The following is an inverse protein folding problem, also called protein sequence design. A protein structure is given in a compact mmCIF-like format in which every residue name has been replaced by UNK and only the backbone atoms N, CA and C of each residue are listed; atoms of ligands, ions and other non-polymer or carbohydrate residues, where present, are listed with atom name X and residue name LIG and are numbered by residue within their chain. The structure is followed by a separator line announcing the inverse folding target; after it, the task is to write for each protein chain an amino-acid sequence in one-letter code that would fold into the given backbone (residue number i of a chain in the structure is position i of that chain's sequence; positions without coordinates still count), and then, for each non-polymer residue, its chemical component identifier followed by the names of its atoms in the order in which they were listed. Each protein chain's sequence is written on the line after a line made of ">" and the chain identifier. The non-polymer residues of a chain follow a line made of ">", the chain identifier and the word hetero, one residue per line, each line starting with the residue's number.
data_IF_308834981470
#
_entry.id   IF_308834981470
#
_cell.length_a   1.000
_cell.length_b   1.000
_cell.length_c   1.000
_cell.angle_alpha   90.00
_cell.angle_beta   90.00
_cell.angle_gamma   90.00
#
_symmetry.space_group_name_H-M   'P 1'
#
loop_
_entity.id
_entity.type
_entity.pdbx_description
1 polymer ?
#
# COMPACT_ATOMS: atom_id res chain seq x y z
N UNK A 1 -69.32 2.43 -47.50
CA UNK A 1 -70.81 1.90 -46.55
C UNK A 1 -69.99 2.65 -44.88
N UNK A 2 -71.12 2.97 -43.88
CA UNK A 2 -71.11 3.74 -42.74
C UNK A 2 -69.82 3.43 -41.60
N UNK A 3 -69.18 4.03 -41.13
CA UNK A 3 -68.71 4.29 -39.90
C UNK A 3 -67.22 3.53 -39.37
N UNK A 4 -66.61 3.37 -38.25
CA UNK A 4 -65.75 5.27 -37.96
C UNK A 4 -64.48 4.52 -37.70
N UNK A 5 -63.60 5.50 -37.23
CA UNK A 5 -63.23 6.83 -36.44
C UNK A 5 -61.89 7.11 -37.02
N UNK A 6 -61.01 8.20 -36.43
CA UNK A 6 -61.07 9.21 -34.89
C UNK A 6 -60.59 8.41 -33.91
N UNK A 7 -59.62 8.60 -32.75
CA UNK A 7 -59.10 10.03 -32.82
C UNK A 7 -58.08 10.79 -32.88
N UNK A 8 -57.62 12.00 -32.47
CA UNK A 8 -56.21 12.44 -32.75
C UNK A 8 -55.48 13.07 -31.66
N UNK A 9 -54.54 13.33 -31.53
CA UNK A 9 -53.49 13.93 -30.71
C UNK A 9 -54.13 15.33 -30.34
N UNK A 10 -53.24 16.14 -29.18
CA UNK A 10 -52.94 16.90 -29.46
C UNK A 10 -51.54 17.46 -28.66
N UNK A 11 -50.75 18.56 -28.56
CA UNK A 11 -49.42 19.31 -28.51
C UNK A 11 -49.94 19.95 -26.84
N UNK A 12 -48.23 19.77 -26.42
CA UNK A 12 -48.37 20.52 -24.76
C UNK A 12 -48.32 22.35 -25.29
N UNK A 13 -48.65 22.51 -23.75
CA UNK A 13 -48.47 23.89 -22.89
C UNK A 13 -47.90 24.16 -21.99
N UNK A 14 -46.93 24.73 -21.62
CA UNK A 14 -46.81 25.29 -20.25
C UNK A 14 -46.74 24.26 -18.65
N UNK A 15 -47.18 24.92 -17.00
CA UNK A 15 -45.95 26.17 -17.21
C UNK A 15 -45.18 25.49 -15.88
N UNK A 16 -43.92 26.39 -15.74
CA UNK A 16 -43.43 25.69 -14.70
C UNK A 16 -43.14 26.37 -13.19
N UNK A 17 -43.13 25.35 -11.99
CA UNK A 17 -42.49 26.15 -10.66
C UNK A 17 -41.81 25.09 -9.90
N UNK A 18 -40.69 25.73 -9.36
CA UNK A 18 -39.83 24.58 -8.48
C UNK A 18 -39.21 24.80 -7.19
N UNK A 19 -38.41 23.60 -7.11
CA UNK A 19 -37.90 23.62 -5.43
C UNK A 19 -36.63 23.39 -5.64
N UNK A 20 -35.70 23.95 -5.31
CA UNK A 20 -34.77 23.33 -5.61
C UNK A 20 -33.69 23.15 -3.83
N UNK A 21 -33.96 21.36 -4.01
CA UNK A 21 -33.39 21.02 -2.77
C UNK A 21 -31.93 21.18 -2.94
N UNK A 22 -31.35 21.27 -1.96
CA UNK A 22 -30.14 21.47 -1.41
C UNK A 22 -29.98 20.42 -0.70
N UNK A 23 -29.10 19.49 -0.87
CA UNK A 23 -28.66 18.35 -0.46
C UNK A 23 -27.11 18.23 -0.40
N UNK A 24 -26.91 18.57 1.37
CA UNK A 24 -25.43 18.34 2.07
C UNK A 24 -25.43 17.64 2.34
N UNK A 25 -23.82 17.13 2.51
CA UNK A 25 -23.31 15.95 3.58
C UNK A 25 -23.74 14.68 3.19
N UNK A 26 -23.43 14.03 2.69
CA UNK A 26 -22.49 12.50 2.91
C UNK A 26 -20.83 12.33 2.02
N UNK A 27 -20.37 12.41 3.87
CA UNK A 27 -18.64 12.09 3.28
C UNK A 27 -18.34 10.75 2.83
N UNK A 28 -17.10 10.76 2.22
CA UNK A 28 -17.07 9.68 1.52
C UNK A 28 -17.26 8.09 2.23
N UNK A 29 -18.19 7.36 1.37
CA UNK A 29 -17.84 6.13 1.61
C UNK A 29 -16.87 5.79 1.02
N UNK A 30 -15.14 5.43 1.79
CA UNK A 30 -14.57 4.75 0.99
C UNK A 30 -14.85 3.02 0.52
N UNK A 31 -14.50 2.93 -0.77
CA UNK A 31 -14.79 1.19 -0.83
C UNK A 31 -14.39 0.10 -0.22
N UNK A 32 -15.30 -0.76 0.57
CA UNK A 32 -15.46 -1.11 1.88
C UNK A 32 -15.17 -2.73 1.66
N UNK A 33 -14.72 -2.91 0.57
CA UNK A 33 -14.51 -4.95 0.08
C UNK A 33 -12.59 -4.52 -0.11
N UNK A 34 -11.81 -4.23 -0.21
CA UNK A 34 -10.50 -4.28 0.20
C UNK A 34 -9.38 -4.30 0.87
N UNK A 35 -10.38 -4.09 2.35
CA UNK A 35 -9.58 -4.22 3.80
C UNK A 35 -9.98 -4.45 4.98
N UNK A 36 -11.00 -5.60 4.84
CA UNK A 36 -12.34 -6.06 5.74
C UNK A 36 -11.02 -6.93 6.65
N UNK A 37 -10.20 -7.22 6.54
CA UNK A 37 -9.59 -8.45 7.73
C UNK A 37 -8.22 -7.49 8.28
N UNK A 38 -8.12 -6.15 7.91
CA UNK A 38 -6.95 -5.61 8.83
C UNK A 38 -7.21 -5.82 10.01
N UNK A 39 -8.36 -5.85 10.82
CA UNK A 39 -8.40 -5.96 12.12
C UNK A 39 -7.73 -7.23 12.50
N UNK A 40 -7.44 -8.47 11.80
CA UNK A 40 -7.28 -9.49 12.39
C UNK A 40 -5.91 -9.81 12.15
N UNK A 41 -5.27 -8.49 11.44
CA UNK A 41 -3.68 -8.57 11.35
C UNK A 41 -3.22 -7.34 12.20
N UNK A 42 -3.47 -7.03 13.30
CA UNK A 42 -3.02 -6.46 13.93
C UNK A 42 -3.38 -4.58 13.77
N UNK A 43 -4.20 -4.05 12.46
CA UNK A 43 -4.47 -2.98 12.34
C UNK A 43 -5.86 -2.56 12.52
N UNK A 44 -6.70 -2.30 13.96
CA UNK A 44 -7.42 -2.13 14.34
C UNK A 44 -8.08 -0.53 13.36
N UNK A 45 -7.60 0.27 13.22
CA UNK A 45 -7.73 1.83 12.24
C UNK A 45 -8.03 1.40 11.08
N UNK A 46 -7.66 0.20 10.46
CA UNK A 46 -7.89 0.07 8.83
C UNK A 46 -6.23 0.09 8.18
N UNK A 47 -6.35 0.14 7.24
CA UNK A 47 -5.39 0.34 6.06
C UNK A 47 -4.43 1.24 6.38
N UNK A 48 -3.64 2.33 6.16
CA UNK A 48 -3.25 3.70 6.08
C UNK A 48 -3.43 4.34 4.82
N UNK A 49 -3.47 5.63 4.91
CA UNK A 49 -4.05 6.66 3.59
C UNK A 49 -2.61 7.23 3.37
N UNK A 50 -1.85 6.00 2.37
CA UNK A 50 -0.77 6.55 1.95
C UNK A 50 -0.42 6.47 0.09
N UNK A 51 -0.38 7.77 -0.66
CA UNK A 51 -0.01 8.03 -1.67
C UNK A 51 1.20 6.92 -2.32
N UNK A 52 1.61 7.07 -3.46
CA UNK A 52 2.75 6.48 -4.21
C UNK A 52 2.42 6.34 -5.43
N UNK A 53 3.71 6.24 -6.26
CA UNK A 53 3.84 5.83 -7.80
C UNK A 53 3.57 5.17 -8.54
N UNK A 54 3.18 4.73 -9.35
CA UNK A 54 3.09 3.46 -10.77
C UNK A 54 3.84 3.73 -11.63
N UNK A 55 5.29 2.88 -11.48
CA UNK A 55 6.10 3.30 -12.63
C UNK A 55 5.65 3.26 -14.21
N UNK A 56 5.85 4.24 -14.73
CA UNK A 56 5.29 4.45 -16.42
C UNK A 56 6.46 3.35 -16.87
N UNK A 57 7.09 2.73 -16.99
CA UNK A 57 8.30 2.15 -17.24
C UNK A 57 8.46 0.79 -16.15
N UNK A 58 7.13 0.35 -15.77
CA UNK A 58 7.31 -0.68 -14.68
C UNK A 58 7.88 -1.76 -14.87
N UNK A 59 8.23 -2.37 -16.20
CA UNK A 59 8.88 -3.37 -16.35
C UNK A 59 10.30 -3.41 -16.56
N UNK A 60 11.05 -2.72 -16.59
CA UNK A 60 12.61 -1.93 -16.60
C UNK A 60 12.79 -1.61 -14.71
N UNK A 61 11.83 -0.39 -14.39
CA UNK A 61 12.00 -0.07 -13.21
C UNK A 61 11.72 -1.32 -11.84
N UNK A 62 10.71 -1.94 -12.24
CA UNK A 62 10.87 -3.19 -11.02
C UNK A 62 11.83 -4.47 -11.50
N UNK A 63 11.98 -4.48 -12.45
CA UNK A 63 13.12 -5.48 -12.55
C UNK A 63 14.01 -5.34 -12.23
N UNK A 64 14.94 -4.30 -12.28
CA UNK A 64 16.02 -3.32 -11.64
C UNK A 64 15.95 -3.30 -10.55
N UNK A 65 14.97 -3.03 -10.07
CA UNK A 65 14.85 -2.50 -8.14
C UNK A 65 14.99 -4.21 -7.80
N UNK A 66 14.65 -5.26 -8.87
CA UNK A 66 14.33 -6.66 -7.38
C UNK A 66 15.81 -7.17 -7.69
N UNK A 67 16.60 -6.59 -9.01
CA UNK A 67 18.01 -7.25 -8.86
C UNK A 67 18.95 -6.41 -7.84
N UNK A 68 18.42 -4.91 -7.70
CA UNK A 68 19.09 -4.17 -6.30
C UNK A 68 19.36 -4.78 -5.20
N UNK A 69 17.95 -4.76 -5.17
CA UNK A 69 17.10 -5.53 -3.74
C UNK A 69 18.26 -7.03 -3.47
N UNK A 70 18.02 -8.22 -4.29
CA UNK A 70 18.94 -9.14 -4.32
C UNK A 70 20.08 -9.13 -3.80
N UNK A 71 20.59 -8.23 -4.64
CA UNK A 71 22.37 -7.68 -4.21
C UNK A 71 22.33 -6.87 -2.94
N UNK A 72 21.88 -7.11 -2.14
CA UNK A 72 21.37 -5.83 -0.85
C UNK A 72 21.80 -4.23 -1.45
N UNK A 73 21.75 -3.73 -2.93
CA UNK A 73 22.17 -2.86 -2.96
C UNK A 73 20.58 -1.61 -3.19
N UNK A 74 19.90 -1.63 -2.26
CA UNK A 74 18.89 -0.62 -2.30
C UNK A 74 18.83 -0.07 -1.08
N UNK A 75 18.77 -0.48 0.17
CA UNK A 75 19.14 0.34 1.05
C UNK A 75 20.07 -0.37 2.16
N UNK A 76 21.36 -0.52 2.16
CA UNK A 76 22.24 -1.37 3.36
C UNK A 76 22.52 -0.59 4.64
N UNK A 77 22.04 0.62 4.10
CA UNK A 77 22.16 1.75 5.59
C UNK A 77 21.19 1.66 6.62
N UNK A 78 19.77 1.17 5.76
CA UNK A 78 18.95 1.06 6.93
C UNK A 78 18.36 -0.47 7.52
N UNK A 79 18.52 -0.37 9.11
CA UNK A 79 18.43 -1.75 9.22
C UNK A 79 17.12 -2.44 9.35
N UNK A 80 15.98 -1.72 8.37
CA UNK A 80 14.60 -2.06 8.52
C UNK A 80 14.11 -2.58 6.82
N UNK A 81 15.56 -2.41 6.21
CA UNK A 81 15.63 -2.98 4.59
C UNK A 81 16.89 -3.25 4.18
N UNK A 82 17.81 -3.32 4.95
CA UNK A 82 19.36 -3.87 4.25
C UNK A 82 18.96 -5.29 4.93
N UNK A 83 19.19 -6.40 3.47
CA UNK A 83 18.89 -7.75 3.71
C UNK A 83 20.68 -7.96 4.86
N UNK A 84 20.07 -8.99 5.40
CA UNK A 84 21.10 -9.94 6.59
C UNK A 84 21.98 -10.95 5.93
N UNK A 85 23.19 -10.83 6.37
CA UNK A 85 24.54 -12.04 6.11
C UNK A 85 23.58 -13.66 5.53
N UNK A 86 23.79 -14.07 5.09
CA UNK A 86 22.64 -15.18 4.75
C UNK A 86 23.59 -16.85 5.14
N UNK A 87 23.09 -17.35 6.15
CA UNK A 87 23.76 -18.58 6.83
C UNK A 87 23.81 -19.84 6.12
N UNK A 88 24.43 -20.84 5.83
CA UNK A 88 25.02 -21.56 4.96
C UNK A 88 25.76 -22.74 5.94
N UNK A 89 25.94 -23.86 4.91
CA UNK A 89 26.07 -25.31 5.61
C UNK A 89 24.97 -25.66 5.90
N UNK A 90 25.69 -27.40 5.84
CA UNK A 90 24.19 -28.61 6.28
C UNK A 90 23.97 -28.20 8.03
N UNK A 91 22.89 -28.80 8.23
CA UNK A 91 22.66 -29.07 9.60
C UNK A 91 23.98 -29.56 10.84
N UNK A 92 24.55 -29.97 10.94
CA UNK A 92 25.86 -30.01 11.96
C UNK A 92 26.78 -29.20 11.72
N UNK A 93 26.82 -27.73 10.51
CA UNK A 93 26.87 -26.45 10.71
C UNK A 93 26.76 -25.13 11.68
N UNK A 94 24.93 -25.56 11.18
CA UNK A 94 24.47 -24.76 12.00
C UNK A 94 24.20 -23.47 11.27
N UNK A 95 23.96 -22.37 12.33
CA UNK A 95 24.76 -20.71 11.95
C UNK A 95 25.88 -20.51 11.76
N UNK A 96 26.82 -21.45 11.76
CA UNK A 96 28.08 -21.42 12.01
C UNK A 96 28.77 -20.60 10.99
N UNK A 97 28.26 -20.72 9.99
CA UNK A 97 29.10 -20.28 8.34
C UNK A 97 27.72 -18.90 7.82
N UNK A 98 28.42 -18.27 7.35
CA UNK A 98 27.66 -16.92 6.61
C UNK A 98 28.42 -16.75 5.53
N UNK A 99 27.65 -15.83 4.74
CA UNK A 99 28.08 -15.18 3.09
C UNK A 99 26.84 -13.77 3.22
N UNK A 100 27.80 -13.06 2.33
CA UNK A 100 27.05 -11.91 2.10
C UNK A 100 25.73 -11.95 1.04
N UNK A 101 24.76 -10.71 1.67
CA UNK A 101 23.92 -10.92 1.49
C UNK A 101 23.16 -11.08 -0.68
N UNK A 102 22.80 -12.46 -1.01
CA UNK A 102 22.44 -12.70 -2.23
C UNK A 102 21.05 -13.42 -2.32
N UNK A 103 20.08 -12.38 -3.34
CA UNK A 103 19.41 -13.66 -3.71
C UNK A 103 18.64 -13.88 -4.63
N UNK A 104 18.62 -15.31 -5.58
CA UNK A 104 18.53 -15.57 -6.94
C UNK A 104 17.22 -13.89 -7.32
N UNK A 105 17.51 -13.23 -8.11
CA UNK A 105 16.65 -11.92 -8.48
C UNK A 105 15.11 -12.46 -8.99
N UNK A 106 15.57 -13.49 -9.88
CA UNK A 106 14.04 -14.28 -10.74
C UNK A 106 13.17 -14.92 -9.43
N UNK A 107 13.60 -15.33 -7.88
CA UNK A 107 13.35 -15.17 -6.82
C UNK A 107 11.85 -13.98 -6.41
N UNK A 108 12.56 -12.88 -6.14
CA UNK A 108 12.09 -11.56 -6.05
C UNK A 108 11.26 -10.96 -7.05
N UNK A 109 11.53 -11.24 -8.14
CA UNK A 109 10.42 -11.14 -9.86
C UNK A 109 9.73 -11.43 -9.69
N UNK A 110 9.56 -13.38 -9.26
CA UNK A 110 8.42 -14.01 -9.63
C UNK A 110 7.27 -13.97 -8.42
N UNK A 111 7.92 -13.41 -7.41
CA UNK A 111 7.33 -13.39 -5.58
C UNK A 111 6.47 -12.16 -6.14
N UNK A 112 7.45 -10.88 -6.32
CA UNK A 112 6.45 -9.62 -6.91
C UNK A 112 5.44 -9.56 -7.79
N UNK A 113 5.40 -10.28 -8.71
CA UNK A 113 4.58 -10.96 -9.47
C UNK A 113 3.40 -11.61 -8.55
N UNK A 114 3.89 -13.05 -7.95
CA UNK A 114 2.71 -13.20 -7.32
C UNK A 114 2.05 -12.55 -6.36
N UNK A 115 2.89 -12.01 -5.41
CA UNK A 115 1.75 -11.24 -4.40
C UNK A 115 1.06 -9.60 -5.30
N UNK A 116 1.52 -9.05 -5.82
CA UNK A 116 1.02 -8.30 -7.01
C UNK A 116 0.79 -7.87 -8.08
N UNK A 117 1.32 -8.73 -9.10
CA UNK A 117 1.05 -8.89 -10.57
C UNK A 117 2.32 -7.83 -11.34
N UNK A 118 3.23 -7.30 -10.55
CA UNK A 118 3.93 -5.94 -10.27
C UNK A 118 3.09 -4.64 -10.55
N UNK A 119 2.59 -4.60 -9.44
CA UNK A 119 2.00 -3.00 -8.93
C UNK A 119 2.61 -2.69 -7.54
N UNK A 120 2.39 -1.45 -7.56
CA UNK A 120 2.64 -0.69 -6.30
C UNK A 120 1.84 0.02 -5.65
N UNK A 121 0.96 0.74 -7.08
CA UNK A 121 -0.24 1.14 -6.60
C UNK A 121 -1.91 0.42 -6.75
N UNK A 122 -3.06 1.10 -6.27
CA UNK A 122 -4.10 0.50 -6.19
C UNK A 122 -4.78 -0.16 -7.40
N UNK A 123 -5.29 -0.98 -7.64
CA UNK A 123 -6.20 -1.12 -8.73
C UNK A 123 -7.62 -1.14 -8.37
N UNK A 124 -8.09 -0.80 -6.94
CA UNK A 124 -9.49 -0.14 -7.08
C UNK A 124 -8.98 1.32 -5.86
N UNK A 125 -9.51 2.59 -6.25
CA UNK A 125 -9.34 3.27 -7.48
C UNK A 125 -8.21 2.72 -8.39
N UNK A 126 -8.55 2.21 -9.66
CA UNK A 126 -7.32 2.42 -10.49
C UNK A 126 -6.26 3.23 -10.51
N UNK A 127 -5.19 3.03 -10.28
CA UNK A 127 -3.75 4.22 -10.39
C UNK A 127 -3.50 3.88 -11.96
N UNK A 128 -3.39 4.28 -12.82
CA UNK A 128 -2.44 3.89 -14.38
C UNK A 128 -0.98 4.13 -14.25
N UNK A 129 -0.38 3.34 -14.89
CA UNK A 129 1.20 3.43 -14.89
C UNK A 129 1.38 4.15 -15.59
N UNK A 130 2.46 5.11 -14.84
CA UNK A 130 2.68 6.48 -14.68
C UNK A 130 2.03 7.86 -14.07
N UNK A 131 0.97 7.46 -13.39
CA UNK A 131 0.38 7.89 -12.36
C UNK A 131 0.64 8.08 -10.41
N UNK A 132 0.28 8.80 -10.04
CA UNK A 132 0.47 9.41 -8.53
C UNK A 132 -1.00 8.77 -8.16
N UNK A 133 -1.18 8.04 -6.55
CA UNK A 133 -2.12 7.39 -6.20
C UNK A 133 -1.88 6.57 -4.95
N UNK A 134 -3.27 6.19 -3.83
CA UNK A 134 -3.48 5.30 -3.07
C UNK A 134 -2.61 3.91 -3.56
N UNK A 135 -1.42 4.06 -2.89
CA UNK A 135 -1.11 2.79 -2.24
C UNK A 135 -1.76 1.48 -2.52
N UNK A 136 -1.54 -0.11 -3.28
CA UNK A 136 -1.83 -1.37 -3.29
C UNK A 136 -1.94 -1.72 -1.50
N UNK A 137 -2.77 -1.78 -1.33
CA UNK A 137 -3.60 -2.35 0.12
C UNK A 137 -4.28 -3.94 -0.06
N UNK A 138 -3.91 -5.28 0.59
CA UNK A 138 -4.64 -6.43 0.04
C UNK A 138 -5.71 -6.19 1.15
N UNK A 139 -6.57 -7.21 1.66
CA UNK A 139 -7.90 -7.40 2.48
C UNK A 139 -7.44 -7.57 3.96
N UNK A 140 -5.86 -7.87 4.05
CA UNK A 140 -5.66 -7.84 5.68
C UNK A 140 -4.50 -7.01 5.68
N UNK A 141 -4.28 -5.80 5.10
CA UNK A 141 -3.41 -5.18 5.48
C UNK A 141 -1.59 -5.43 4.49
N UNK A 142 -1.53 -6.47 3.65
CA UNK A 142 -0.23 -6.23 3.17
C UNK A 142 0.07 -4.93 2.23
N UNK A 143 1.12 -4.33 2.01
CA UNK A 143 1.10 -3.14 1.36
C UNK A 143 1.48 -3.17 0.12
N UNK A 144 1.71 -2.70 -1.04
CA UNK A 144 2.54 -2.29 -2.08
C UNK A 144 3.09 -3.64 -2.86
N UNK A 145 4.05 -3.38 -3.36
CA UNK A 145 4.34 -4.69 -4.62
C UNK A 145 4.83 -5.80 -4.24
N UNK A 146 5.52 -5.98 -3.24
CA UNK A 146 5.83 -7.15 -1.99
C UNK A 146 4.87 -7.25 -1.11
N UNK A 147 3.59 -6.86 -1.27
CA UNK A 147 2.19 -7.33 -0.14
C UNK A 147 2.82 -7.71 1.67
N UNK A 148 3.66 -6.35 1.78
CA UNK A 148 4.48 -6.19 3.11
C UNK A 148 3.10 -6.23 4.27
N UNK A 149 3.22 -7.32 4.89
CA UNK A 149 2.32 -6.94 6.48
C UNK A 149 3.11 -7.09 7.11
N UNK A 150 4.19 -7.04 7.61
CA UNK A 150 5.04 -7.33 8.68
C UNK A 150 5.76 -6.49 9.07
N UNK A 151 5.41 -5.73 10.32
CA UNK A 151 5.04 -4.55 10.69
C UNK A 151 4.65 -2.99 9.84
N UNK A 152 3.54 -3.15 9.23
CA UNK A 152 2.50 -2.48 8.70
C UNK A 152 1.22 -2.88 9.66
N UNK A 153 1.32 -2.83 10.96
CA UNK A 153 0.29 -2.59 11.93
C UNK A 153 -0.02 -1.16 12.02
N UNK A 154 -1.29 -1.14 11.77
CA UNK A 154 -1.78 0.46 11.93
C UNK A 154 -2.89 0.48 13.47
N UNK A 155 -2.06 0.71 14.64
CA UNK A 155 -2.20 1.09 15.99
C UNK A 155 -2.48 2.65 16.25
N UNK A 156 -2.54 3.11 15.53
CA UNK A 156 -2.45 4.96 15.22
C UNK A 156 -3.08 5.76 15.07
N UNK A 157 -3.10 5.37 13.63
CA UNK A 157 -3.91 5.91 13.15
C UNK A 157 -2.90 6.92 11.79
N UNK A 158 -1.94 6.94 12.08
CA UNK A 158 -0.51 7.61 11.77
C UNK A 158 0.77 6.46 11.23
N UNK A 159 1.03 6.56 10.17
CA UNK A 159 2.36 5.64 9.87
C UNK A 159 3.50 5.90 10.64
N UNK A 160 4.34 4.93 11.02
CA UNK A 160 5.63 5.08 11.52
C UNK A 160 6.85 5.62 10.16
N UNK A 161 8.40 5.79 10.38
CA UNK A 161 8.64 5.76 9.10
C UNK A 161 9.16 5.15 8.13
N UNK A 162 9.17 3.26 8.96
CA UNK A 162 9.30 2.17 7.88
C UNK A 162 8.15 2.11 6.94
N UNK A 163 6.95 2.15 7.92
CA UNK A 163 5.91 2.26 7.21
C UNK A 163 5.33 3.03 6.05
N UNK A 164 5.88 4.43 6.33
CA UNK A 164 5.83 5.54 5.18
C UNK A 164 6.58 4.93 3.89
N UNK A 165 7.78 4.41 4.51
CA UNK A 165 8.41 3.97 3.27
C UNK A 165 8.22 3.10 2.40
N UNK A 166 7.53 1.79 3.73
CA UNK A 166 7.18 0.74 2.95
C UNK A 166 5.68 1.02 1.99
N UNK A 167 5.03 1.74 2.50
CA UNK A 167 4.13 2.25 1.50
C UNK A 167 4.12 3.11 0.36
N UNK A 168 4.65 4.69 0.22
CA UNK A 168 4.87 4.97 -0.60
C UNK A 168 5.90 5.03 -1.97
N UNK A 169 6.93 4.25 -1.76
CA UNK A 169 7.82 3.58 -2.43
C UNK A 169 8.03 2.44 -3.00
N UNK A 170 8.02 2.01 -4.05
CA UNK A 170 8.39 0.55 -4.58
C UNK A 170 9.77 -0.11 -4.07
N UNK A 171 10.59 0.72 -4.21
CA UNK A 171 12.15 0.34 -4.01
C UNK A 171 12.19 -0.05 -2.33
N UNK A 172 11.70 0.18 -1.29
CA UNK A 172 11.64 0.22 -0.19
C UNK A 172 10.76 -0.68 -0.13
N UNK A 173 9.54 -0.95 -0.31
CA UNK A 173 8.83 -2.18 -0.39
C UNK A 173 9.54 -3.36 -1.02
N UNK A 174 10.02 -3.67 -2.02
CA UNK A 174 10.47 -4.50 -1.91
C UNK A 174 12.12 -5.06 -1.83
N UNK A 175 13.05 -3.92 -1.14
CA UNK A 175 13.92 -4.31 -0.19
C UNK A 175 13.56 -4.77 1.12
N UNK A 176 12.32 -4.49 1.40
CA UNK A 176 11.59 -4.92 2.73
C UNK A 176 11.15 -6.42 2.59
N UNK A 177 10.65 -6.94 1.41
CA UNK A 177 10.53 -8.13 0.76
C UNK A 177 11.44 -8.60 0.94
N UNK A 178 12.52 -8.40 0.16
CA UNK A 178 13.89 -9.00 0.37
C UNK A 178 14.91 -9.34 2.07
N UNK A 179 14.79 -8.41 2.67
CA UNK A 179 14.96 -8.71 4.27
C UNK A 179 14.13 -9.64 5.03
N UNK A 180 13.18 -9.53 4.62
CA UNK A 180 12.06 -10.56 4.99
C UNK A 180 12.13 -12.38 4.95
N UNK A 181 12.97 -11.79 2.98
CA UNK A 181 13.12 -13.55 2.59
C UNK A 181 14.10 -14.06 3.65
N UNK A 182 15.52 -13.27 3.27
CA UNK A 182 16.32 -13.52 4.18
C UNK A 182 16.12 -13.82 5.82
N UNK A 183 15.23 -13.07 6.15
CA UNK A 183 15.15 -13.39 7.51
C UNK A 183 13.84 -14.35 8.13
N UNK A 184 13.72 -15.60 6.46
CA UNK A 184 13.23 -16.64 6.72
C UNK A 184 14.34 -17.74 6.65
N UNK A 185 14.98 -17.78 5.54
CA UNK A 185 16.33 -18.50 5.20
C UNK A 185 17.06 -18.54 6.83
N UNK A 186 17.25 -17.46 7.39
CA UNK A 186 18.20 -17.18 8.77
C UNK A 186 17.33 -18.30 9.74
N UNK A 187 16.42 -19.00 9.65
CA UNK A 187 15.73 -19.59 10.49
C UNK A 187 16.09 -20.87 10.53
N UNK A 188 16.64 -21.52 9.39
CA UNK A 188 17.28 -22.60 9.24
C UNK A 188 18.56 -22.72 9.84
N UNK A 189 19.14 -23.81 10.21
CA UNK A 189 18.60 -25.63 11.17
C UNK A 189 17.85 -24.97 11.60
N UNK A 190 18.22 -23.92 13.11
CA UNK A 190 17.96 -24.04 14.15
C UNK A 190 16.20 -24.03 14.35
N UNK A 191 15.16 -23.35 13.65
CA UNK A 191 13.90 -23.85 13.75
C UNK A 191 13.05 -24.01 12.38
N UNK A 192 13.61 -24.12 11.60
CA UNK A 192 13.33 -24.84 9.89
C UNK A 192 13.85 -26.05 9.51
N UNK A 193 13.37 -26.33 8.32
CA UNK A 193 13.72 -27.22 7.56
C UNK A 193 15.23 -26.82 6.47
N UNK A 194 16.10 -27.47 6.42
CA UNK A 194 16.91 -27.05 5.35
C UNK A 194 16.80 -27.95 4.03
N UNK A 195 17.01 -27.10 2.76
CA UNK A 195 17.63 -28.04 1.55
C UNK A 195 18.77 -27.93 1.47
N UNK A 196 19.55 -29.30 1.52
CA UNK A 196 20.89 -29.61 1.11
C UNK A 196 22.00 -29.30 2.02
N UNK A 197 22.51 -27.67 1.62
CA UNK A 197 23.69 -27.48 2.54
C UNK A 197 23.61 -25.62 2.38
N UNK A 198 22.11 -25.43 2.35
CA UNK A 198 21.90 -24.07 2.21
C UNK A 198 22.73 -23.07 1.20
N UNK A 199 22.35 -23.51 0.07
CA UNK A 199 23.76 -22.47 -0.79
C UNK A 199 22.40 -21.33 -1.61
N UNK A 200 22.93 -20.21 -1.30
CA UNK A 200 21.76 -18.73 -1.40
C UNK A 200 22.29 -18.94 -3.03
N UNK A 201 23.04 -19.16 -3.92
CA UNK A 201 23.27 -19.07 -5.19
C UNK A 201 22.34 -20.06 -5.81
N UNK A 202 21.92 -21.25 -5.13
CA UNK A 202 20.96 -22.23 -5.81
C UNK A 202 19.87 -21.97 -5.40
N UNK A 203 19.40 -22.14 -6.75
CA UNK A 203 17.30 -21.54 -6.14
C UNK A 203 16.22 -22.34 -6.06
N UNK A 204 16.58 -23.66 -6.06
CA UNK A 204 15.95 -24.45 -5.37
C UNK A 204 16.32 -24.42 -3.86
N UNK A 205 17.41 -24.19 -3.45
CA UNK A 205 17.68 -24.44 -1.79
C UNK A 205 16.79 -23.22 -0.72
N UNK A 206 15.84 -22.61 -1.35
CA UNK A 206 15.40 -21.20 -0.75
C UNK A 206 13.98 -22.13 -1.04
N UNK A 207 13.70 -23.23 -1.18
CA UNK A 207 12.53 -23.68 -1.07
C UNK A 207 11.40 -23.63 0.18
N UNK A 208 12.83 -23.76 1.30
CA UNK A 208 12.04 -23.33 2.41
C UNK A 208 11.88 -21.98 3.31
N UNK A 209 12.46 -20.86 2.46
CA UNK A 209 12.90 -19.97 3.08
C UNK A 209 11.12 -19.25 2.32
N UNK A 210 10.78 -19.50 0.42
CA UNK A 210 9.91 -19.62 0.21
C UNK A 210 8.73 -19.97 0.99
N UNK A 211 8.39 -21.09 1.30
CA UNK A 211 7.09 -21.58 2.46
C UNK A 211 6.94 -20.53 3.36
N UNK A 212 8.62 -20.30 3.97
CA UNK A 212 8.79 -19.55 5.31
C UNK A 212 7.34 -17.77 5.03
N UNK A 213 7.83 -17.37 3.89
CA UNK A 213 7.42 -16.06 2.86
C UNK A 213 5.79 -15.78 3.54
N UNK A 214 5.21 -16.68 2.58
CA UNK A 214 3.81 -16.58 2.43
C UNK A 214 3.14 -17.56 4.21
N UNK A 215 4.15 -17.74 4.69
CA UNK A 215 3.63 -18.44 6.18
C UNK A 215 3.74 -19.96 6.26
N UNK A 216 4.92 -20.44 6.93
CA UNK A 216 5.48 -21.82 7.06
C UNK A 216 3.71 -22.60 7.70
N UNK A 217 2.83 -23.03 7.10
CA UNK A 217 1.83 -23.49 7.54
C UNK A 217 1.41 -24.46 6.84
N UNK A 218 0.45 -25.54 7.11
CA UNK A 218 0.03 -26.78 6.51
C UNK A 218 -1.09 -26.39 5.35
N UNK A 219 -0.92 -25.41 5.19
CA UNK A 219 -1.97 -24.35 3.92
C UNK A 219 -1.19 -24.87 2.91
N UNK A 220 0.24 -24.40 3.26
CA UNK A 220 0.83 -24.14 1.65
C UNK A 220 2.22 -25.71 2.11
N UNK A 221 1.69 -26.97 2.55
CA UNK A 221 2.24 -27.70 2.74
C UNK A 221 1.71 -28.70 1.35
N UNK A 222 3.45 -29.13 0.58
CA UNK A 222 3.10 -29.86 -0.87
C UNK A 222 1.94 -31.08 -0.51
N UNK A 223 2.43 -31.74 0.25
CA UNK A 223 1.11 -32.99 0.51
C UNK A 223 0.30 -32.89 1.15
N UNK A 224 -0.15 -31.43 0.83
CA UNK A 224 -1.72 -31.23 1.59
C UNK A 224 -2.87 -31.93 0.29
N UNK A 225 -3.90 -32.29 1.27
CA UNK A 225 -4.74 -33.05 0.46
C UNK A 225 -5.72 -32.29 -0.10
N UNK A 226 -5.67 -31.44 0.08
CA UNK A 226 -6.34 -30.02 -0.54
C UNK A 226 -5.99 -29.74 -2.40
N UNK A 227 -4.63 -30.38 -2.77
CA UNK A 227 -4.00 -29.79 -3.41
C UNK A 227 -4.01 -31.04 -4.60
N UNK A 228 -4.33 -31.37 -6.13
CA UNK A 228 -4.16 -32.77 -6.71
C UNK A 228 -3.00 -33.16 -6.69
N UNK A 229 -3.44 -34.61 -6.45
CA UNK A 229 -2.37 -35.35 -6.58
C UNK A 229 -1.34 -35.81 -7.78
N UNK A 230 -1.96 -35.09 -9.11
CA UNK A 230 -1.60 -35.73 -10.03
C UNK A 230 -1.81 -34.10 -10.79
N UNK A 231 -1.13 -32.61 -10.11
CA UNK A 231 -1.15 -31.87 -10.84
C UNK A 231 0.32 -31.78 -11.62
N UNK A 232 0.56 -31.35 -12.55
CA UNK A 232 1.66 -30.55 -13.52
C UNK A 232 2.40 -29.17 -12.89
N UNK A 233 3.42 -29.29 -12.77
CA UNK A 233 4.18 -27.62 -12.68
C UNK A 233 3.34 -26.83 -12.61
N UNK A 234 3.46 -25.77 -11.92
CA UNK A 234 3.00 -24.66 -12.23
C UNK A 234 3.28 -23.44 -13.08
N UNK A 235 2.90 -22.82 -13.78
CA UNK A 235 3.14 -21.53 -14.96
C UNK A 235 2.83 -20.15 -14.49
N UNK A 236 3.43 -19.37 -14.82
CA UNK A 236 2.97 -18.01 -14.28
C UNK A 236 2.67 -17.48 -16.31
N UNK A 237 3.05 -18.29 -17.12
CA UNK A 237 3.11 -17.76 -18.55
C UNK A 237 2.11 -17.81 -19.69
N UNK A 238 1.68 -18.73 -20.63
CA UNK A 238 0.63 -19.06 -21.11
C UNK A 238 -0.32 -19.95 -20.97
N UNK A 239 -1.64 -19.45 -21.05
CA UNK A 239 -2.58 -20.39 -20.07
C UNK A 239 -2.90 -21.66 -21.08
N UNK A 240 -2.04 -21.63 -22.24
CA UNK A 240 -2.09 -22.92 -23.44
C UNK A 240 -1.07 -23.87 -23.26
N UNK A 241 0.09 -23.47 -22.58
CA UNK A 241 1.98 -23.89 -22.36
C UNK A 241 1.59 -25.29 -22.03
N UNK A 242 0.61 -26.33 -21.30
CA UNK A 242 0.11 -26.96 -21.05
C UNK A 242 0.40 -27.78 -19.67
N UNK A 243 0.68 -26.31 -18.94
CA UNK A 243 1.11 -26.43 -17.72
C UNK A 243 -0.31 -26.03 -16.48
N UNK A 244 -0.17 -25.90 -15.17
CA UNK A 244 -0.65 -25.48 -14.10
C UNK A 244 -1.27 -24.29 -14.09
N UNK A 245 -2.43 -23.63 -14.51
CA UNK A 245 -2.71 -21.77 -14.03
C UNK A 245 -3.42 -21.72 -13.02
N UNK A 246 -3.75 -22.62 -12.16
CA UNK A 246 -5.14 -22.61 -10.87
C UNK A 246 -4.05 -22.72 -9.55
N UNK A 247 -3.70 -21.45 -9.76
CA UNK A 247 -3.19 -20.72 -8.15
C UNK A 247 -3.37 -21.75 -6.96
N UNK A 248 -4.81 -21.82 -6.99
CA UNK A 248 -5.37 -22.99 -6.06
C UNK A 248 -4.87 -24.15 -5.36
N UNK A 249 -4.13 -24.69 -6.49
CA UNK A 249 -3.65 -26.36 -6.36
C UNK A 249 -1.90 -26.07 -6.30
N UNK A 250 -1.62 -25.05 -5.55
CA UNK A 250 -0.31 -25.06 -5.66
C UNK A 250 0.03 -24.83 -3.74
N UNK A 251 1.16 -25.01 -3.42
CA UNK A 251 1.84 -24.27 -1.97
C UNK A 251 2.79 -22.82 -3.10
N UNK A 252 2.86 -22.13 -2.19
CA UNK A 252 3.20 -20.84 -2.39
C UNK A 252 4.65 -21.27 -3.03
N UNK A 253 5.50 -22.07 -2.95
CA UNK A 253 6.91 -22.42 -3.25
C UNK A 253 7.33 -23.02 -4.27
N UNK A 254 5.74 -23.70 -5.17
CA UNK A 254 6.17 -24.55 -6.11
C UNK A 254 5.55 -23.68 -7.09
N UNK A 255 4.57 -21.91 -6.72
CA UNK A 255 4.37 -21.10 -7.35
C UNK A 255 5.82 -20.32 -7.87
N UNK A 256 6.08 -19.92 -6.79
CA UNK A 256 6.92 -19.05 -6.93
C UNK A 256 8.27 -19.46 -8.14
N UNK A 257 8.69 -20.63 -8.08
CA UNK A 257 9.50 -21.59 -8.70
C UNK A 257 9.25 -22.22 -10.12
N UNK A 258 7.82 -22.12 -10.01
CA UNK A 258 7.26 -22.31 -11.46
C UNK A 258 7.35 -21.14 -12.12
N UNK A 259 6.91 -19.50 -11.80
CA UNK A 259 7.11 -18.42 -12.28
C UNK A 259 8.56 -18.34 -12.91
N UNK A 260 9.90 -18.87 -11.97
CA UNK A 260 10.68 -18.54 -12.18
C UNK A 260 11.30 -18.99 -13.54
N UNK A 261 10.67 -20.45 -13.76
CA UNK A 261 11.10 -21.14 -14.72
C UNK A 261 10.02 -20.97 -16.05
N UNK A 262 9.12 -20.54 -15.59
CA UNK A 262 7.72 -20.10 -16.82
C UNK A 262 7.01 -18.25 -16.58
N UNK A 263 8.17 -17.55 -16.41
CA UNK A 263 7.91 -16.18 -16.56
C UNK A 263 6.41 -15.84 -17.54
N UNK A 264 5.24 -14.75 -16.76
CA UNK A 264 4.26 -14.21 -16.67
C UNK A 264 4.54 -13.51 -18.30
N UNK A 265 3.68 -13.48 -19.21
CA UNK A 265 3.31 -12.63 -20.23
C UNK A 265 2.68 -11.28 -20.43
N UNK A 266 3.75 -10.16 -20.65
CA UNK A 266 2.68 -8.72 -20.74
C UNK A 266 3.11 -8.27 -21.73
N UNK A 267 2.40 -8.05 -22.55
CA UNK A 267 1.90 -7.17 -24.28
C UNK A 267 2.58 -8.40 -25.00
N UNK A 268 2.61 -9.10 -24.82
CA UNK A 268 3.27 -10.29 -25.52
C UNK A 268 4.93 -11.13 -24.94
N UNK A 269 5.70 -10.36 -24.54
CA UNK A 269 6.84 -10.38 -23.66
C UNK A 269 6.96 -10.73 -22.03
N UNK A 270 7.71 -11.53 -21.88
CA UNK A 270 8.41 -12.32 -20.59
C UNK A 270 8.39 -10.91 -19.88
N UNK A 271 8.22 -11.29 -18.67
CA UNK A 271 8.49 -10.15 -17.52
C UNK A 271 10.16 -10.26 -16.87
N UNK A 272 10.61 -11.20 -17.16
CA UNK A 272 12.13 -11.89 -17.18
C UNK A 272 12.47 -13.06 -18.18
N UNK A 273 13.33 -13.20 -18.29
CA UNK A 273 14.00 -14.38 -18.54
C UNK A 273 13.97 -16.02 -17.95
N UNK A 274 13.55 -16.98 -18.26
CA UNK A 274 13.16 -17.76 -17.56
C UNK A 274 14.45 -18.65 -17.26
N UNK A 275 14.64 -18.79 -15.62
CA UNK A 275 15.36 -19.92 -15.44
C UNK A 275 15.11 -20.93 -15.02
N UNK A 276 15.70 -22.19 -15.34
CA UNK A 276 15.46 -23.81 -14.87
C UNK A 276 15.71 -23.62 -13.47
N UNK A 277 14.18 -24.81 -13.18
CA UNK A 277 14.46 -25.05 -11.61
C UNK A 277 13.97 -26.30 -11.93
N UNK A 278 14.27 -27.14 -10.51
CA UNK A 278 13.64 -28.54 -10.07
C UNK A 278 12.91 -28.63 -9.03
N UNK A 279 11.63 -28.81 -9.05
CA UNK A 279 11.05 -29.39 -7.79
C UNK A 279 11.30 -30.37 -7.33
N UNK A 280 11.49 -30.44 -5.98
CA UNK A 280 11.37 -31.58 -4.82
C UNK A 280 10.51 -32.42 -5.57
N UNK A 281 11.13 -33.85 -6.22
CA UNK A 281 10.44 -34.78 -6.83
C UNK A 281 9.50 -35.74 -5.63
N UNK A 282 7.97 -35.63 -5.41
CA UNK A 282 7.41 -36.16 -4.63
C UNK A 282 7.14 -37.00 -4.85
N UNK A 283 7.80 -38.22 -5.72
CA UNK A 283 7.71 -39.64 -6.04
C UNK A 283 8.78 -40.21 -5.82
N UNK A 284 9.97 -39.27 -5.50
CA UNK A 284 11.17 -40.10 -4.69
C UNK A 284 11.21 -39.73 -3.55
N UNK A 285 11.10 -40.92 -2.40
CA UNK A 285 11.00 -41.29 -0.93
C UNK A 285 12.33 -40.01 -0.19
N UNK A 286 13.33 -39.80 -1.21
CA UNK A 286 13.81 -38.85 -0.73
C UNK A 286 13.79 -37.50 -0.28
N UNK A 287 12.71 -37.09 -0.88
CA UNK A 287 11.80 -35.70 -1.13
C UNK A 287 10.35 -36.09 -0.35
N UNK A 288 9.54 -37.01 -0.59
CA UNK A 288 8.38 -37.30 -0.04
C UNK A 288 8.53 -37.93 1.32
N UNK A 289 9.55 -38.49 1.58
CA UNK A 289 9.56 -39.43 2.97
C UNK A 289 9.76 -38.15 4.19
N UNK A 290 10.80 -37.37 4.24
CA UNK A 290 11.10 -35.73 4.70
C UNK A 290 9.58 -35.04 4.94
N UNK A 291 9.32 -34.99 4.12
CA UNK A 291 7.57 -34.21 3.99
C UNK A 291 6.43 -34.49 4.54
N UNK A 292 6.48 -36.12 5.21
CA UNK A 292 5.81 -36.58 6.05
C UNK A 292 4.47 -36.07 7.24
N UNK A 293 3.42 -36.24 7.26
CA UNK A 293 2.73 -35.65 8.58
C UNK A 293 3.57 -36.15 9.75
N UNK A 294 4.17 -36.98 9.71
CA UNK A 294 4.67 -37.41 11.24
C UNK A 294 6.28 -36.34 11.68
N UNK A 295 6.72 -35.95 10.62
CA UNK A 295 7.84 -35.10 10.96
C UNK A 295 7.64 -33.70 10.56
N UNK A 296 6.71 -33.29 10.00
CA UNK A 296 5.64 -31.66 9.80
C UNK A 296 5.32 -31.88 10.94
N UNK A 297 4.27 -32.30 11.68
CA UNK A 297 4.27 -31.79 13.38
C UNK A 297 4.66 -31.79 14.55
N UNK A 298 6.32 -32.37 14.52
CA UNK A 298 7.62 -31.98 15.23
C UNK A 298 7.99 -30.83 15.25
N UNK A 299 8.14 -30.22 13.95
CA UNK A 299 8.57 -29.19 13.41
C UNK A 299 7.87 -27.90 13.18
N UNK A 300 6.13 -27.84 13.24
CA UNK A 300 5.35 -27.12 13.10
C UNK A 300 5.02 -26.59 14.91
N UNK A 301 5.02 -27.66 15.78
CA UNK A 301 4.81 -27.47 17.11
C UNK A 301 6.06 -27.13 17.92
N UNK A 302 6.80 -28.49 17.29
CA UNK A 302 8.00 -27.98 18.90
C UNK A 302 9.28 -27.41 18.13
N UNK A 303 9.35 -27.29 16.75
CA UNK A 303 10.48 -26.34 15.61
C UNK A 303 11.75 -27.48 15.76
N UNK A 304 11.18 -28.85 16.30
CA UNK A 304 12.33 -30.26 15.97
C UNK A 304 12.05 -30.47 14.01
N UNK A 305 12.81 -29.43 13.44
CA UNK A 305 12.62 -29.56 11.95
C UNK A 305 13.53 -30.80 11.02
N UNK A 306 14.86 -31.15 11.86
CA UNK A 306 15.81 -32.27 11.39
C UNK A 306 15.08 -33.19 10.74
N UNK A 307 14.10 -33.35 10.97
CA UNK A 307 13.46 -34.78 9.81
C UNK A 307 12.33 -34.63 8.53
N UNK A 308 12.24 -33.19 8.57
CA UNK A 308 11.99 -32.52 7.43
C UNK A 308 12.94 -32.35 5.97
N UNK A 309 14.41 -32.53 6.61
CA UNK A 309 15.47 -32.11 5.76
C UNK A 309 15.24 -32.31 4.73
N UNK A 310 15.69 -31.66 3.32
CA UNK A 310 15.75 -32.48 1.82
C UNK A 310 16.74 -32.45 1.26
N UNK A 311 17.48 -33.29 0.41
CA UNK A 311 18.46 -32.91 -0.62
C UNK A 311 18.28 -31.80 -1.69
N UNK A 312 19.46 -31.12 -1.99
CA UNK A 312 18.97 -29.96 -2.63
C UNK A 312 18.81 -31.07 -4.67
N UNK A 313 17.48 -30.82 -5.01
CA UNK A 313 17.24 -31.48 -6.71
C UNK A 313 18.24 -31.94 -7.40
N UNK A 314 18.52 -32.59 -8.12
CA UNK A 314 19.65 -32.75 -9.01
C UNK A 314 18.90 -32.97 -10.67
N UNK A 315 19.51 -31.86 -11.48
CA UNK A 315 20.63 -30.73 -11.70
C UNK A 315 19.91 -29.76 -10.79
N UNK A 316 20.43 -28.89 -10.13
CA UNK A 316 20.11 -27.43 -9.45
C UNK A 316 20.90 -26.00 -10.07
N UNK A 317 20.42 -24.94 -9.72
CA UNK A 317 20.62 -24.09 -10.60
C UNK A 317 20.89 -22.74 -10.03
N UNK A 318 21.65 -21.88 -10.87
CA UNK A 318 21.72 -20.69 -10.57
C UNK A 318 21.64 -19.36 -11.05
N UNK A 319 21.00 -18.46 -10.39
CA UNK A 319 20.24 -16.95 -11.58
C UNK A 319 21.61 -16.16 -12.09
N UNK A 320 21.45 -16.83 -13.67
CA UNK A 320 22.98 -15.97 -13.97
C UNK A 320 23.22 -14.36 -14.13
N UNK A 321 22.24 -13.71 -13.36
CA UNK A 321 22.34 -12.17 -13.38
C UNK A 321 23.14 -11.86 -12.78
N UNK A 322 23.88 -10.77 -13.55
CA UNK A 322 25.48 -9.89 -12.88
C UNK A 322 24.84 -9.04 -12.49
N UNK A 323 24.83 -8.53 -11.03
CA UNK A 323 24.03 -6.46 -11.25
C UNK A 323 25.38 -5.77 -11.90
N UNK A 324 24.99 -4.93 -13.01
CA UNK A 324 25.53 -4.21 -13.90
C UNK A 324 25.24 -2.71 -13.19
N UNK A 325 23.73 -2.69 -12.23
CA UNK A 325 23.67 -0.99 -12.13
C UNK A 325 23.71 -0.50 -10.42
N UNK A 326 23.89 0.48 -10.96
CA UNK A 326 23.76 1.63 -9.41
C UNK A 326 22.37 1.98 -8.96
N UNK A 327 22.25 2.13 -7.95
CA UNK A 327 20.89 2.70 -7.11
C UNK A 327 20.60 3.86 -7.76
N UNK A 328 21.41 4.99 -8.14
CA UNK A 328 21.14 5.86 -8.69
C UNK A 328 20.34 5.73 -9.99
N UNK A 329 20.66 4.81 -10.62
CA UNK A 329 20.04 4.89 -12.42
C UNK A 329 18.56 4.06 -11.96
N UNK A 330 18.16 3.84 -11.09
CA UNK A 330 17.21 3.39 -11.10
C UNK A 330 15.98 3.89 -9.84
N UNK A 331 16.58 4.33 -8.98
CA UNK A 331 15.47 5.51 -8.42
C UNK A 331 15.67 6.76 -8.25
N UNK A 332 17.12 7.27 -8.88
CA UNK A 332 16.91 8.73 -8.56
C UNK A 332 17.90 9.64 -7.81
N UNK A 333 18.54 11.11 -7.60
CA UNK A 333 18.71 11.85 -6.42
C UNK A 333 17.45 12.67 -6.53
N UNK A 334 16.15 12.35 -5.53
CA UNK A 334 14.89 13.19 -4.99
C UNK A 334 15.55 14.14 -4.22
N UNK A 335 15.76 15.54 -4.69
CA UNK A 335 16.09 16.76 -3.74
C UNK A 335 14.91 17.37 -3.35
N UNK A 336 14.15 17.39 -2.43
CA UNK A 336 12.66 18.12 -1.79
C UNK A 336 12.93 19.57 -1.60
N UNK A 337 11.90 20.06 -1.90
CA UNK A 337 11.59 21.82 -1.61
C UNK A 337 10.05 21.73 -1.12
N UNK A 338 9.76 22.84 -0.86
CA UNK A 338 8.41 23.42 -0.78
C UNK A 338 7.96 24.93 -1.68
N UNK A 339 6.67 24.37 -2.23
CA UNK A 339 6.03 25.53 -2.75
C UNK A 339 6.25 27.06 -2.08
N UNK A 340 6.15 26.99 -0.43
CA UNK A 340 6.44 28.39 0.08
C UNK A 340 6.78 27.81 1.47
N UNK A 341 7.66 28.81 2.62
CA UNK A 341 7.78 28.24 3.56
C UNK A 341 6.58 28.55 5.05
N UNK A 342 5.63 29.01 4.35
CA UNK A 342 4.60 29.07 6.07
C UNK A 342 3.19 29.86 5.03
N UNK A 343 2.46 30.07 6.00
CA UNK A 343 1.11 30.97 5.96
C UNK A 343 0.66 31.73 7.23
N UNK A 344 -0.14 32.49 7.11
CA UNK A 344 -0.85 33.06 8.07
C UNK A 344 -2.11 33.75 8.01
N UNK A 345 -2.95 32.89 9.07
CA UNK A 345 -4.36 33.03 8.87
C UNK A 345 -4.90 33.30 9.89
N UNK A 346 -6.10 34.10 9.38
CA UNK A 346 -7.22 34.62 10.58
C UNK A 346 -8.77 34.05 10.62
N UNK A 347 -8.94 33.42 12.22
CA UNK A 347 -9.89 32.69 12.12
C UNK A 347 -11.07 33.06 13.14
N UNK A 348 -12.03 32.70 13.11
CA UNK A 348 -12.90 33.32 14.84
C UNK A 348 -12.03 31.68 15.58
N UNK A 349 -12.74 32.22 17.05
CA UNK A 349 -13.17 31.15 17.67
C UNK A 349 -14.10 29.99 17.19
N UNK A 350 -13.87 28.42 17.66
CA UNK A 350 -14.68 27.09 17.64
C UNK A 350 -15.02 27.46 15.77
N UNK A 351 -14.18 27.71 14.89
CA UNK A 351 -14.11 27.70 13.56
C UNK A 351 -12.76 26.77 13.00
N UNK A 352 -13.09 26.09 11.64
CA UNK A 352 -11.99 25.29 11.19
C UNK A 352 -11.80 25.84 9.19
N UNK A 353 -10.54 25.91 9.17
CA UNK A 353 -10.13 26.30 8.00
C UNK A 353 -10.41 25.44 6.64
N UNK A 354 -10.55 26.28 5.51
CA UNK A 354 -10.81 25.31 4.20
C UNK A 354 -9.82 25.85 3.36
N UNK A 355 -9.28 25.08 2.68
CA UNK A 355 -8.26 24.95 1.22
C UNK A 355 -7.43 25.56 1.84
N UNK A 356 -7.01 25.22 2.92
CA UNK A 356 -5.33 25.12 3.48
C UNK A 356 -4.03 24.35 2.63
N UNK A 357 -3.85 24.27 1.68
CA UNK A 357 -2.65 23.75 1.27
C UNK A 357 -1.03 24.21 1.11
N UNK A 358 -0.35 23.21 0.99
CA UNK A 358 1.30 23.41 0.63
C UNK A 358 1.81 22.54 -0.83
N UNK A 359 2.83 22.53 -1.36
CA UNK A 359 3.00 21.82 -2.09
C UNK A 359 4.75 21.32 -1.95
N UNK A 360 4.87 19.81 -1.76
CA UNK A 360 6.29 19.60 -1.81
C UNK A 360 6.40 19.40 -3.08
N UNK A 361 7.53 19.40 -3.14
CA UNK A 361 8.42 19.78 -4.53
C UNK A 361 9.69 18.67 -4.63
N UNK A 362 9.51 17.43 -5.40
CA UNK A 362 10.74 17.34 -6.13
C UNK A 362 12.00 18.09 -7.23
N UNK A 363 12.78 18.60 -7.08
CA UNK A 363 13.62 19.22 -7.84
C UNK A 363 14.98 18.60 -8.34
N UNK A 364 15.04 17.30 -8.30
CA UNK A 364 16.03 16.32 -8.96
C UNK A 364 15.57 15.24 -9.55
N UNK A 365 15.96 14.17 -9.57
CA UNK A 365 15.34 12.99 -10.10
C UNK A 365 14.56 12.16 -9.02
N UNK A 366 13.94 10.79 -10.01
CA UNK A 366 13.34 9.61 -9.41
C UNK A 366 11.88 10.11 -8.25
N UNK A 367 11.58 9.35 -8.04
CA UNK A 367 10.72 9.24 -6.94
C UNK A 367 10.73 10.00 -5.26
N UNK A 368 10.43 11.32 -5.01
CA UNK A 368 10.60 11.76 -3.48
C UNK A 368 9.33 11.15 -2.82
N UNK A 369 9.62 9.80 -2.20
CA UNK A 369 8.78 10.10 -0.52
C UNK A 369 9.04 10.96 0.20
N UNK A 370 8.21 11.38 1.09
CA UNK A 370 7.68 12.34 2.00
C UNK A 370 6.78 12.08 3.25
N UNK A 371 7.19 12.14 4.34
CA UNK A 371 6.43 12.07 5.77
C UNK A 371 6.22 13.55 6.54
N UNK A 372 4.58 14.18 6.27
CA UNK A 372 4.52 15.35 6.91
C UNK A 372 3.99 15.01 9.05
N UNK A 373 4.84 15.48 10.00
CA UNK A 373 4.19 15.97 11.08
C UNK A 373 4.03 17.12 11.20
N UNK A 374 2.69 17.02 12.20
CA UNK A 374 2.29 18.70 13.08
C UNK A 374 2.79 18.47 14.40
N UNK A 375 3.07 19.99 14.80
CA UNK A 375 3.56 19.83 16.12
C UNK A 375 2.56 20.89 17.54
N UNK A 376 1.09 21.57 16.39
CA UNK A 376 0.29 21.83 17.11
C UNK A 376 -0.95 20.66 17.24
N UNK A 377 -1.70 20.97 18.16
CA UNK A 377 -3.06 19.65 18.22
C UNK A 377 -4.37 20.53 17.67
N UNK A 378 -3.57 21.76 17.44
CA UNK A 378 -5.20 22.52 16.39
C UNK A 378 -4.67 22.71 14.93
N UNK A 379 -3.26 21.69 14.39
CA UNK A 379 -3.25 21.75 13.08
C UNK A 379 -2.60 20.79 12.79
N UNK A 380 -3.49 19.68 11.75
CA UNK A 380 -3.41 18.30 11.22
C UNK A 380 -3.38 18.58 9.66
N UNK A 381 -2.42 17.55 9.13
CA UNK A 381 -2.39 17.43 7.64
C UNK A 381 -3.50 16.28 7.55
N UNK A 382 -3.95 16.15 5.94
CA UNK A 382 -5.00 15.02 5.64
C UNK A 382 -4.99 13.71 5.32
N UNK A 383 -3.23 13.75 4.97
CA UNK A 383 -2.79 12.51 4.57
C UNK A 383 -1.12 12.67 5.01
N UNK A 384 -0.58 12.05 5.82
CA UNK A 384 0.76 12.62 6.50
C UNK A 384 1.69 11.87 5.52
N UNK A 385 1.67 10.83 4.41
CA UNK A 385 2.05 10.82 4.06
C UNK A 385 2.03 10.26 2.42
N UNK A 386 2.62 11.38 1.49
CA UNK A 386 2.78 11.37 0.41
C UNK A 386 3.88 11.40 -0.79
N UNK A 387 3.83 11.36 -2.20
CA UNK A 387 5.06 11.46 -3.10
C UNK A 387 5.01 12.73 -3.90
N UNK A 388 6.01 13.19 -4.88
CA UNK A 388 6.36 13.87 -5.62
C UNK A 388 7.72 13.56 -6.84
N UNK A 389 7.18 13.43 -7.65
CA UNK A 389 8.27 12.86 -9.18
C UNK A 389 9.08 13.66 -9.77
N UNK A 390 10.23 13.87 -9.61
CA UNK A 390 11.23 14.57 -10.40
C UNK A 390 10.83 14.60 -11.93
N UNK A 391 12.10 15.38 -12.88
CA UNK A 391 11.03 16.12 -14.28
C UNK A 391 11.89 14.92 -15.04
N UNK A 392 12.60 13.69 -14.85
CA UNK A 392 12.51 12.62 -15.18
C UNK A 392 11.53 11.39 -15.13
N UNK A 393 10.54 11.55 -14.08
CA UNK A 393 9.36 10.62 -14.53
C UNK A 393 8.22 11.41 -14.71
N UNK A 394 8.28 12.98 -15.36
CA UNK A 394 7.16 13.84 -15.69
C UNK A 394 7.24 14.89 -15.32
N UNK A 395 7.61 14.66 -13.73
CA UNK A 395 7.55 15.84 -12.68
C UNK A 395 5.82 15.87 -12.17
N UNK A 396 5.95 15.71 -10.69
CA UNK A 396 4.41 16.04 -9.88
C UNK A 396 4.76 16.76 -8.64
N UNK A 397 3.92 16.84 -7.95
CA UNK A 397 4.02 17.91 -6.69
C UNK A 397 2.44 17.03 -5.62
N UNK A 398 3.58 16.46 -4.65
CA UNK A 398 2.78 16.38 -3.47
C UNK A 398 2.12 17.16 -2.33
N UNK A 399 0.94 17.39 -3.12
CA UNK A 399 -0.27 18.36 -2.68
C UNK A 399 -0.97 18.27 -0.66
N UNK A 400 -0.19 18.84 -0.07
CA UNK A 400 -0.21 18.14 1.78
C UNK A 400 -1.13 19.43 1.73
N UNK A 401 -2.66 18.87 1.99
CA UNK A 401 -3.75 19.41 2.82
C UNK A 401 -3.75 19.36 4.07
N UNK A 402 -3.92 20.97 4.84
CA UNK A 402 -4.20 21.05 5.98
C UNK A 402 -5.35 21.64 6.27
N UNK A 403 -5.50 21.52 7.93
CA UNK A 403 -6.61 21.85 8.44
C UNK A 403 -6.12 22.30 9.51
N UNK A 404 -6.60 23.70 10.03
CA UNK A 404 -6.72 24.39 10.81
C UNK A 404 -8.12 24.14 11.92
N UNK A 405 -7.79 24.08 13.29
CA UNK A 405 -8.89 23.80 13.88
C UNK A 405 -9.11 24.64 15.79
N UNK A 406 -10.09 25.86 15.23
CA UNK A 406 -9.98 26.90 16.64
C UNK A 406 -10.62 26.43 17.85
N UNK A 407 -11.24 25.60 18.00
CA UNK A 407 -12.28 25.36 19.05
C UNK A 407 -11.47 24.84 20.10
N UNK A 408 -11.97 25.71 20.80
CA UNK A 408 -11.41 26.03 22.52
C UNK A 408 -10.32 26.65 22.90
N UNK A 409 -9.74 28.03 21.51
CA UNK A 409 -9.12 28.32 21.07
C UNK A 409 -9.40 29.54 22.11
N UNK A 410 -8.62 30.21 22.18
CA UNK A 410 -8.87 32.34 23.34
C UNK A 410 -8.27 33.24 21.84
N UNK A 411 -9.15 34.21 21.66
CA UNK A 411 -8.74 35.07 20.91
C UNK A 411 -7.10 35.75 21.18
N UNK A 412 -6.13 35.43 20.05
CA UNK A 412 -4.96 35.44 20.11
C UNK A 412 -3.89 35.15 19.30
N UNK A 413 -2.86 35.68 18.81
CA UNK A 413 -1.57 34.41 17.99
C UNK A 413 -1.53 33.46 18.51
N UNK A 414 -0.77 32.36 17.48
CA UNK A 414 -0.73 31.06 17.93
C UNK A 414 0.25 30.64 16.47
N UNK A 415 1.35 30.19 16.95
CA UNK A 415 2.38 29.40 15.95
C UNK A 415 2.69 27.96 15.93
N UNK A 416 1.97 27.42 14.95
CA UNK A 416 2.36 25.72 14.73
C UNK A 416 3.10 25.51 13.37
N UNK A 417 3.50 24.32 13.19
CA UNK A 417 4.39 24.00 12.21
C UNK A 417 4.53 22.31 11.48
N UNK A 418 4.25 22.45 10.00
CA UNK A 418 3.95 20.89 9.35
C UNK A 418 5.44 20.42 9.04
N UNK A 419 5.97 20.15 10.02
CA UNK A 419 7.58 19.35 9.23
C UNK A 419 7.48 18.33 8.04
N UNK A 420 7.66 18.44 7.02
CA UNK A 420 8.02 17.41 6.07
C UNK A 420 9.42 17.12 5.88
N UNK A 421 9.64 15.50 6.52
CA UNK A 421 10.84 14.55 6.63
C UNK A 421 10.38 13.78 4.93
N UNK A 422 11.96 14.15 4.35
CA UNK A 422 12.06 13.38 3.13
C UNK A 422 12.43 11.91 3.77
N UNK A 423 11.75 10.99 3.04
CA UNK A 423 11.94 9.76 3.44
C UNK A 423 13.14 8.87 3.23
N UNK A 424 14.11 9.83 2.57
CA UNK A 424 15.53 9.31 1.91
C UNK A 424 16.86 9.88 3.12
N UNK A 425 17.55 8.97 3.80
CA UNK A 425 18.27 8.87 4.57
C UNK A 425 19.59 10.29 5.11
N UNK A 426 19.48 10.99 3.96
CA UNK A 426 20.43 12.59 3.55
C UNK A 426 19.55 13.19 3.72
N UNK A 427 17.78 13.04 3.52
CA UNK A 427 17.24 14.06 3.67
C UNK A 427 17.12 15.31 4.74
N UNK A 428 17.43 16.71 4.66
CA UNK A 428 17.08 17.51 5.59
C UNK A 428 15.67 17.93 6.10
N UNK A 429 15.17 17.58 6.88
CA UNK A 429 13.82 18.19 6.99
C UNK A 429 13.62 19.67 6.94
N UNK A 430 12.64 19.54 5.97
CA UNK A 430 11.54 20.81 5.71
C UNK A 430 10.43 21.45 6.24
N UNK A 431 10.51 22.49 6.58
CA UNK A 431 9.24 23.44 7.64
C UNK A 431 8.12 24.16 6.70
N UNK A 432 7.23 24.07 6.94
CA UNK A 432 6.13 25.01 6.80
C UNK A 432 4.95 25.56 7.70
N UNK A 433 5.48 26.64 8.06
CA UNK A 433 4.85 27.50 9.03
C UNK A 433 3.60 27.98 9.28
N UNK A 434 2.91 28.00 10.40
CA UNK A 434 1.23 28.34 10.10
C UNK A 434 0.66 29.40 11.44
N UNK A 435 1.18 30.28 11.02
CA UNK A 435 0.80 31.76 12.11
C UNK A 435 -0.93 31.82 12.07
N UNK A 436 -1.46 31.94 13.15
CA UNK A 436 -2.61 31.72 13.29
C UNK A 436 -2.93 32.60 13.71
N UNK A 437 -3.95 33.70 13.75
CA UNK A 437 -4.28 34.67 14.35
C UNK A 437 -6.17 34.16 15.06
N UNK A 438 -6.41 33.71 16.11
CA UNK A 438 -7.77 33.99 16.94
C UNK A 438 -8.12 35.26 16.66
N UNK A 439 -9.15 35.37 16.26
CA UNK A 439 -9.85 36.94 16.24
C UNK A 439 -11.11 37.15 16.86
N UNK A 440 -11.14 37.90 17.76
CA UNK A 440 -12.85 37.99 18.31
C UNK A 440 -14.00 38.14 17.28
N UNK A 441 -14.50 37.35 16.67
CA UNK A 441 -15.90 37.50 16.01
C UNK A 441 -16.50 38.95 16.49
N UNK A 442 -16.79 39.55 14.95
CA UNK A 442 -17.46 40.88 15.17
C UNK A 442 -18.90 40.22 15.66
N UNK A 443 -19.51 41.29 16.96
CA UNK A 443 -20.65 40.26 17.74
C UNK A 443 -21.86 40.40 16.66
N UNK A 444 -22.59 38.70 16.87
CA UNK A 444 -23.24 38.34 16.26
C UNK A 444 -24.44 39.64 16.54
N UNK A 445 -25.07 39.96 14.85
CA UNK A 445 -26.10 40.55 15.17
C UNK A 445 -27.38 40.39 16.24
N UNK A 446 -27.49 40.83 17.28
CA UNK A 446 -28.20 40.70 18.60
C UNK A 446 -29.56 40.46 17.85
N UNK A 447 -30.50 39.16 17.66
CA UNK A 447 -32.30 39.44 16.89
C UNK A 447 -32.43 40.38 17.51
N UNK A 448 -32.80 41.39 16.46
CA UNK A 448 -34.36 42.64 16.69
C UNK A 448 -35.02 42.42 17.67
N UNK A 449 -35.49 42.97 18.93
CA UNK A 449 -36.49 42.83 19.09
C UNK A 449 -37.37 42.93 18.59
N UNK A 450 -38.64 42.02 18.69
CA UNK A 450 -39.79 41.99 17.73
C UNK A 450 -40.34 43.48 17.96
N UNK A 451 -40.71 43.82 16.56
CA UNK A 451 -41.51 45.40 16.48
C UNK A 451 -42.76 45.46 18.01
N UNK A 452 -42.49 46.39 18.82
CA UNK A 452 -43.62 46.42 19.71
C UNK A 452 -45.26 46.79 18.77
N UNK A 453 -46.29 45.68 19.37
CA UNK A 453 -47.53 45.37 18.80
C UNK A 453 -48.11 46.63 18.52
N UNK A 454 -48.40 46.96 17.38
CA UNK A 454 -49.21 48.52 17.02
C UNK A 454 -50.34 48.35 17.35
N UNK A 455 -50.93 48.97 18.28
CA UNK A 455 -52.62 48.74 18.93
C UNK A 455 -53.27 49.41 17.62
N UNK A 456 -53.90 48.66 16.93
CA UNK A 456 -55.09 48.93 15.75
C UNK A 456 -56.16 49.43 16.71
N UNK A 457 -56.72 50.95 17.12
CA UNK A 457 -57.69 50.91 17.56
C UNK A 457 -59.10 50.80 16.04
N UNK A 458 -60.11 50.04 16.22
CA UNK A 458 -61.10 49.82 15.13
C UNK A 458 -62.35 50.77 15.61
N UNK A 459 -63.02 51.67 14.84
CA UNK A 459 -63.73 52.19 14.79
C UNK A 459 -65.27 51.83 15.57
N UNK A 460 -65.30 50.66 15.99
CA UNK A 460 -66.41 49.79 16.00
C UNK A 460 -66.31 49.18 17.53
N UNK A 461 -66.90 49.84 18.59
CA UNK A 461 -66.44 49.36 20.06
C UNK A 461 -67.16 48.20 20.62
N UNK A 462 -66.38 47.43 20.46
CA UNK A 462 -66.19 45.49 21.20
C UNK A 462 -65.51 45.05 20.28
N UNK A 463 -64.74 43.82 21.68
CA UNK A 463 -63.69 43.21 21.32
C UNK A 463 -62.06 43.60 21.05
N UNK A 464 -61.52 42.13 21.90
CA UNK A 464 -59.73 43.24 21.30
C UNK A 464 -58.97 41.35 21.04
N UNK A 465 -58.48 41.45 20.04
CA UNK A 465 -57.68 40.31 19.49
C UNK A 465 -56.50 40.88 19.03
N UNK A 466 -55.79 40.16 18.93
CA UNK A 466 -54.40 40.52 18.27
C UNK A 466 -54.26 39.30 17.41
N UNK A 467 -53.92 39.85 15.98
CA UNK A 467 -53.75 39.32 14.78
C UNK A 467 -52.15 38.74 14.50
N UNK A 468 -51.88 37.64 14.52
CA UNK A 468 -50.82 36.96 14.11
C UNK A 468 -50.69 37.03 12.49
N UNK A 469 -49.52 37.16 11.79
CA UNK A 469 -49.38 37.59 10.32
C UNK A 469 -48.59 36.26 9.73
N UNK A 470 -48.43 35.33 10.41
CA UNK A 470 -47.55 34.03 10.27
C UNK A 470 -48.01 33.45 8.87
N UNK A 471 -49.02 33.54 8.95
CA UNK A 471 -49.61 32.25 7.86
C UNK A 471 -49.75 33.19 6.06
N UNK A 472 -49.34 34.00 6.66
CA UNK A 472 -49.29 35.22 5.15
C UNK A 472 -48.30 34.61 4.32
N UNK A 473 -47.69 34.20 4.05
CA UNK A 473 -46.85 33.80 2.89
C UNK A 473 -46.51 32.55 2.47
N UNK A 474 -47.43 31.82 1.46
CA UNK A 474 -46.83 30.66 1.51
C UNK A 474 -47.22 30.13 -0.21
#
# INVERSE_FOLDING_TARGET
>A
MRYLSLTAAPVAVAVALGVAVLLHLSSGGSPALASHSCPNTGSPFGPFEIETYEAADYRDVYARTFELAAFNQLFPEHGGFATSNLETGDRAAGSGQVVEPYIPPVLLKSMGFLESGWAQASYVPLVDYGEVGPVLSSHDCGYGIMQITSGMQNISGVPNLDQAMIGSHFGFNIARGAAILAGKWNLSPEVRPIVGARDPAVIEDWYYALWGYNGFAFSNHPLNPAYQPTRVEFSCGAADDGFGHDRTQYPYQELVLGCAQRPPLRVGEQLWEPQEVHLPDLADPAFADPLKIENWIPCSYSLDCAAMDIPTPNTNHEDPTVLALTREEVLGEPVIGLSSAGVSIELPPDATSSGLAFDVLNSGSGLLGFQVLTDAPWLKAAAPVGVALGGDLGGDVGTVQLTVNTAGLAPGPYTGAATVNSLYPAGTPHTFVVDLVVVEGAPTPTATPPPAPIAVSWADGNSSGTVDLSDALA
#
